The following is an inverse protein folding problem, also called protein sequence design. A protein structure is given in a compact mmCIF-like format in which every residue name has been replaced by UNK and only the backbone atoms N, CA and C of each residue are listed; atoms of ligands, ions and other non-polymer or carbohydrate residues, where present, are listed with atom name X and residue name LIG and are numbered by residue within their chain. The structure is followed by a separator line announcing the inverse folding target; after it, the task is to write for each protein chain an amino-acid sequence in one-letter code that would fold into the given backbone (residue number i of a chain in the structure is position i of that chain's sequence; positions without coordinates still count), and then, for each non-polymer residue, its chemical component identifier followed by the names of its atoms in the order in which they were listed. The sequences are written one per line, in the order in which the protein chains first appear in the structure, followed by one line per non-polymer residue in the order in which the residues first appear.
data_IF_263363760844
#
_entry.id   IF_263363760844
#
_cell.length_a   1.000
_cell.length_b   1.000
_cell.length_c   1.000
_cell.angle_alpha   90.00
_cell.angle_beta   90.00
_cell.angle_gamma   90.00
#
_symmetry.space_group_name_H-M   'P 1'
#
loop_
_entity.id
_entity.type
_entity.pdbx_description
1 polymer ?
#
# COMPACT_ATOMS: atom_id res chain seq x y z
N UNK A 1 -11.42 6.47 -2.99
CA UNK A 1 -11.38 5.48 -2.19
C UNK A 1 -12.16 4.93 -2.24
N UNK A 2 -13.91 5.39 -2.71
CA UNK A 2 -14.96 4.33 -2.54
C UNK A 2 -14.70 2.91 -3.34
N UNK A 3 -13.94 3.21 -4.75
CA UNK A 3 -13.42 1.94 -5.53
C UNK A 3 -12.38 0.81 -4.82
N UNK A 4 -11.45 1.31 -4.17
CA UNK A 4 -10.54 0.72 -2.66
C UNK A 4 -11.48 -0.01 -2.06
N UNK A 5 -12.34 0.82 -1.62
CA UNK A 5 -13.18 0.15 -0.07
C UNK A 5 -13.61 -1.35 -1.08
N UNK A 6 -14.53 -1.28 -1.98
CA UNK A 6 -15.13 -2.48 -2.97
C UNK A 6 -14.12 -3.46 -3.07
N UNK A 7 -13.23 -3.40 -3.91
CA UNK A 7 -12.46 -3.94 -4.77
C UNK A 7 -10.72 -4.66 -3.70
N UNK A 8 -10.31 -3.57 -2.82
CA UNK A 8 -9.21 -3.88 -2.34
C UNK A 8 -8.93 -3.35 -0.74
N UNK A 9 -10.37 -3.52 0.17
CA UNK A 9 -10.52 -3.40 1.49
C UNK A 9 -9.30 -3.59 2.08
N UNK A 10 -9.22 -3.02 3.36
CA UNK A 10 -8.05 -2.53 3.73
C UNK A 10 -8.16 -3.29 5.32
N UNK A 11 -7.96 -4.20 6.03
CA UNK A 11 -8.79 -4.85 7.58
C UNK A 11 -7.03 -4.47 8.69
N UNK A 12 -7.53 -4.34 9.68
CA UNK A 12 -6.52 -3.96 10.86
C UNK A 12 -5.96 -5.21 11.01
N UNK A 13 -4.43 -4.78 11.13
CA UNK A 13 -3.21 -6.07 10.26
C UNK A 13 -3.00 -6.34 9.43
N UNK A 14 -3.58 -5.79 8.55
CA UNK A 14 -3.56 -6.16 6.76
C UNK A 14 -2.15 -6.07 6.36
N UNK A 15 -1.20 -6.38 5.44
CA UNK A 15 -0.17 -6.86 5.09
C UNK A 15 -0.49 -6.48 3.72
N UNK A 16 -0.60 -5.36 3.09
CA UNK A 16 -1.03 -4.81 1.89
C UNK A 16 0.44 -4.20 1.20
N UNK A 17 0.49 -4.88 -0.62
CA UNK A 17 1.32 -4.50 -1.49
C UNK A 17 1.19 -3.54 -2.40
N UNK A 18 1.29 -2.25 -2.74
CA UNK A 18 0.49 -1.21 -4.06
C UNK A 18 2.31 -1.86 -4.84
N UNK A 19 1.37 -2.06 -5.78
CA UNK A 19 2.53 -1.99 -7.05
C UNK A 19 2.49 -1.17 -8.01
N UNK A 20 3.78 -0.55 -8.11
CA UNK A 20 3.51 0.87 -8.25
C UNK A 20 4.27 1.47 -9.93
N UNK A 21 3.92 1.56 -11.30
CA UNK A 21 4.82 1.63 -11.77
C UNK A 21 5.11 3.44 -11.75
N UNK A 22 6.60 3.85 -12.53
CA UNK A 22 6.50 5.79 -12.31
C UNK A 22 5.29 6.38 -13.29
N UNK A 23 4.51 7.34 -12.22
CA UNK A 23 3.47 8.48 -12.98
C UNK A 23 2.23 7.84 -12.84
N UNK A 24 1.95 6.51 -11.90
CA UNK A 24 0.79 6.27 -11.60
C UNK A 24 0.02 6.86 -10.42
N UNK A 25 0.29 7.86 -9.68
CA UNK A 25 -0.69 8.50 -9.36
C UNK A 25 -0.38 8.26 -7.73
N UNK A 26 0.72 6.89 -7.13
CA UNK A 26 1.40 6.14 -5.80
C UNK A 26 1.08 7.74 -4.59
N UNK A 27 1.63 8.69 -4.78
CA UNK A 27 2.08 9.48 -3.97
C UNK A 27 0.57 9.74 -3.20
N UNK A 28 -0.32 10.28 -4.58
CA UNK A 28 -1.75 10.86 -3.61
C UNK A 28 -3.03 9.73 -3.71
N UNK A 29 -2.05 8.36 -4.26
CA UNK A 29 -3.25 6.96 -3.65
C UNK A 29 -2.90 6.76 -1.60
N UNK A 30 -1.50 7.05 -1.81
CA UNK A 30 -1.01 7.15 -0.36
C UNK A 30 -1.56 7.86 0.25
N UNK A 31 -1.42 9.58 -0.01
CA UNK A 31 -2.13 10.60 1.15
C UNK A 31 -3.92 10.62 1.15
N UNK A 32 -4.63 9.58 -0.10
CA UNK A 32 -6.11 9.31 0.10
C UNK A 32 -6.53 8.46 1.45
N UNK A 33 -5.71 7.12 1.14
CA UNK A 33 -5.49 6.52 1.99
C UNK A 33 -5.73 6.64 3.23
N UNK A 34 -4.90 7.65 3.81
CA UNK A 34 -4.44 8.33 4.53
C UNK A 34 -5.45 9.18 5.74
N UNK A 35 -6.21 10.38 4.72
CA UNK A 35 -7.23 10.77 4.73
C UNK A 35 -8.39 10.01 5.08
N UNK A 36 -8.61 9.10 4.45
CA UNK A 36 -9.80 8.37 4.75
C UNK A 36 -9.96 7.20 5.66
N UNK A 37 -8.52 6.89 6.30
CA UNK A 37 -8.44 6.51 7.20
C UNK A 37 -9.07 6.60 8.78
N UNK A 38 -8.07 8.08 8.81
CA UNK A 38 -8.28 9.25 9.88
C UNK A 38 -9.43 9.67 10.22
N UNK A 39 -10.12 9.76 8.90
CA UNK A 39 -11.69 10.32 8.79
C UNK A 39 -12.94 9.06 9.13
N UNK A 40 -12.75 8.34 9.32
CA UNK A 40 -13.81 7.14 9.02
C UNK A 40 -12.98 6.62 10.88
N UNK A 41 -11.29 6.26 10.59
CA UNK A 41 -11.12 5.48 12.23
C UNK A 41 -10.03 6.43 13.00
N UNK A 42 -10.34 7.65 13.58
CA UNK A 42 -9.78 8.38 14.11
C UNK A 42 -9.23 7.73 15.34
N UNK A 43 -9.36 6.67 16.12
CA UNK A 43 -8.24 5.72 16.93
C UNK A 43 -7.35 5.43 16.12
N UNK A 44 -7.25 4.78 15.20
CA UNK A 44 -6.19 4.52 14.34
C UNK A 44 -4.83 5.14 13.99
N UNK A 45 -4.15 5.43 14.94
CA UNK A 45 -2.55 5.75 14.63
C UNK A 45 -1.85 5.91 13.51
N UNK A 46 -1.89 6.82 12.43
CA UNK A 46 -1.42 7.01 10.70
C UNK A 46 0.12 7.22 11.05
N UNK A 47 0.77 6.20 10.47
CA UNK A 47 2.76 6.72 9.95
C UNK A 47 2.50 6.14 8.55
N UNK A 48 3.44 7.40 7.81
CA UNK A 48 3.77 7.67 7.11
C UNK A 48 4.74 7.71 7.04
N UNK A 49 5.95 6.88 6.15
CA UNK A 49 7.31 6.34 6.48
C UNK A 49 7.63 6.28 5.08
N UNK A 50 8.68 7.39 4.92
CA UNK A 50 9.04 7.60 3.37
C UNK A 50 10.32 8.06 3.58
N UNK A 51 11.15 6.34 2.92
CA UNK A 51 12.36 6.16 2.82
C UNK A 51 13.01 6.05 1.37
N UNK A 52 14.43 7.31 1.24
CA UNK A 52 14.78 7.60 -0.01
C UNK A 52 13.97 8.55 -0.88
N UNK A 53 13.03 9.37 -0.50
CA UNK A 53 12.61 10.09 -1.45
C UNK A 53 12.35 11.33 -1.53
N UNK A 54 12.09 11.62 -2.63
CA UNK A 54 12.81 13.09 -2.85
C UNK A 54 12.27 14.58 -1.62
N UNK A 55 13.32 15.05 -1.46
CA UNK A 55 12.30 16.45 -0.58
C UNK A 55 11.28 17.09 -0.95
N UNK A 56 11.09 17.61 -1.99
CA UNK A 56 9.49 18.22 -2.63
C UNK A 56 8.52 16.93 -2.05
N UNK A 57 8.45 15.50 -2.41
CA UNK A 57 7.58 14.38 -1.86
C UNK A 57 7.41 14.84 -0.53
N UNK A 58 8.33 14.57 0.23
CA UNK A 58 8.22 14.63 1.41
C UNK A 58 7.57 15.89 2.05
N UNK A 59 7.41 17.34 1.38
CA UNK A 59 7.57 18.32 2.14
C UNK A 59 5.57 18.20 1.39
N UNK A 60 5.66 17.56 0.38
CA UNK A 60 3.89 17.49 -0.28
C UNK A 60 3.44 16.55 1.01
N UNK A 61 3.83 15.49 1.45
CA UNK A 61 2.87 14.69 2.13
C UNK A 61 3.05 15.37 3.58
N UNK A 62 3.98 16.18 4.26
CA UNK A 62 3.94 16.98 5.26
C UNK A 62 2.57 18.29 4.90
N UNK A 63 2.36 18.80 4.09
CA UNK A 63 1.67 19.79 3.71
C UNK A 63 0.71 19.50 3.81
N UNK A 64 -0.07 18.67 2.81
CA UNK A 64 -1.45 17.82 2.83
C UNK A 64 -1.91 16.94 3.77
N UNK A 65 -0.91 16.48 5.03
CA UNK A 65 -1.27 15.94 5.92
C UNK A 65 -1.40 16.95 6.95
N UNK A 66 -1.02 17.68 7.41
CA UNK A 66 -0.73 18.64 8.28
C UNK A 66 -1.57 18.83 9.52
N UNK A 67 -2.75 18.53 8.82
CA UNK A 67 -4.25 18.74 9.67
C UNK A 67 -5.12 17.76 10.16
N UNK A 68 -4.68 16.70 9.21
CA UNK A 68 -5.31 15.13 9.54
C UNK A 68 -4.85 14.40 10.79
N UNK A 69 -4.00 14.50 11.47
CA UNK A 69 -3.30 14.02 12.85
C UNK A 69 -2.38 12.58 12.25
N UNK A 70 -2.40 12.56 10.73
CA UNK A 70 -1.06 11.92 10.31
C UNK A 70 0.36 12.09 10.95
N UNK A 71 1.10 10.90 11.47
CA UNK A 71 2.92 11.21 10.95
C UNK A 71 3.60 10.73 10.28
N UNK A 72 3.88 11.78 9.33
CA UNK A 72 5.24 11.98 8.59
C UNK A 72 6.30 12.04 9.33
N UNK A 73 7.32 10.44 8.95
CA UNK A 73 8.48 10.11 9.42
C UNK A 73 9.20 9.77 7.73
N UNK A 74 10.17 10.46 7.87
CA UNK A 74 11.28 10.29 6.52
C UNK A 74 12.75 10.54 6.81
N UNK A 75 12.95 10.12 5.80
CA UNK A 75 14.43 10.00 5.24
C UNK A 75 14.58 9.79 3.91
N UNK A 76 14.84 11.77 3.31
CA UNK A 76 15.50 12.19 2.09
C UNK A 76 16.35 11.47 1.24
N UNK A 77 16.32 11.26 -0.15
CA UNK A 77 17.40 10.97 -0.73
C UNK A 77 18.95 11.35 -0.41
N UNK A 78 18.92 13.00 -0.11
CA UNK A 78 19.97 13.37 0.09
C UNK A 78 20.66 13.13 1.60
N UNK A 79 20.31 11.71 2.46
CA UNK A 79 20.84 11.06 3.32
C UNK A 79 21.32 10.10 2.93
N UNK A 80 22.31 10.02 3.98
CA UNK A 80 22.84 8.32 3.74
C UNK A 80 22.31 7.46 4.14
N UNK A 81 22.30 5.99 3.40
CA UNK A 81 21.88 4.69 3.41
C UNK A 81 21.33 4.17 4.98
N UNK A 82 22.75 4.37 5.47
CA UNK A 82 22.38 4.01 6.88
C UNK A 82 21.30 4.97 7.78
N UNK A 83 21.27 6.10 7.51
CA UNK A 83 19.71 6.41 8.10
C UNK A 83 18.72 6.38 7.49
N UNK A 84 18.61 5.60 5.99
CA UNK A 84 17.29 4.96 5.95
C UNK A 84 16.60 3.98 6.71
N UNK A 85 18.03 2.92 7.09
CA UNK A 85 17.73 1.77 7.37
C UNK A 85 17.64 2.33 9.17
N UNK A 86 17.84 2.97 10.04
CA UNK A 86 17.90 3.59 11.00
C UNK A 86 16.21 4.35 11.45
N UNK A 87 15.75 5.22 10.55
CA UNK A 87 14.75 5.39 10.68
C UNK A 87 13.14 4.77 10.17
N UNK A 88 13.56 3.48 9.66
CA UNK A 88 13.33 2.27 9.05
C UNK A 88 12.88 1.35 10.47
N UNK A 89 13.83 1.18 11.28
CA UNK A 89 13.88 0.37 12.23
C UNK A 89 13.61 0.82 13.19
N UNK A 90 13.86 2.26 13.74
CA UNK A 90 12.97 2.68 14.76
C UNK A 90 11.41 3.06 14.77
N UNK A 91 11.18 3.40 13.39
CA UNK A 91 9.41 3.39 13.20
C UNK A 91 9.01 2.18 13.54
N UNK A 92 9.46 0.87 12.78
CA UNK A 92 8.99 -0.40 13.05
C UNK A 92 9.05 -0.81 14.30
N UNK A 93 9.97 -1.02 15.25
CA UNK A 93 9.70 -0.80 16.63
C UNK A 93 8.56 0.14 17.84
N UNK A 94 8.86 1.54 17.32
CA UNK A 94 8.14 1.81 18.13
C UNK A 94 6.30 1.45 17.73
N UNK A 95 6.26 1.27 16.27
CA UNK A 95 5.05 1.03 16.11
C UNK A 95 4.80 -0.06 16.58
N UNK A 96 5.30 -1.59 16.48
CA UNK A 96 5.15 -2.99 17.50
C UNK A 96 4.86 -2.30 18.59
N UNK A 97 5.72 -1.66 19.49
CA UNK A 97 5.46 -1.14 21.17
C UNK A 97 3.81 -0.82 21.00
N UNK A 98 3.59 0.38 19.88
CA UNK A 98 1.97 0.72 20.36
C UNK A 98 1.21 -0.45 20.22
N UNK A 99 1.38 -1.56 18.80
CA UNK A 99 0.19 -2.66 18.86
C UNK A 99 0.34 -3.55 20.42
N UNK A 100 1.26 -3.50 21.04
CA UNK A 100 1.56 -4.36 21.81
C UNK A 100 0.66 -3.07 23.36
N UNK A 101 0.61 -2.49 23.03
CA UNK A 101 0.00 -1.30 23.90
C UNK A 101 -1.95 -1.44 23.77
N UNK A 102 -2.42 -2.29 22.70
CA UNK A 102 -3.43 -2.25 22.33
C UNK A 102 -4.12 -1.47 21.80
N UNK A 103 -3.08 -0.35 20.46
CA UNK A 103 -2.89 0.31 19.71
C UNK A 103 -3.23 -0.07 18.45
N UNK A 104 -4.18 0.48 17.27
CA UNK A 104 -4.18 0.14 15.85
C UNK A 104 -3.10 0.93 15.17
N UNK A 105 -2.42 0.36 14.76
CA UNK A 105 -1.24 1.58 13.82
C UNK A 105 -0.93 0.83 12.64
N UNK A 106 -1.65 1.80 11.44
CA UNK A 106 -1.24 1.95 10.06
C UNK A 106 -0.07 2.51 9.78
N UNK A 107 0.78 1.76 9.31
CA UNK A 107 1.92 2.14 8.17
C UNK A 107 1.68 2.42 7.05
N UNK A 108 1.71 3.51 6.42
CA UNK A 108 1.78 3.92 4.89
C UNK A 108 3.50 3.99 4.51
N UNK A 109 4.12 2.82 3.32
CA UNK A 109 5.46 2.79 3.91
C UNK A 109 5.91 3.08 2.17
N UNK A 110 6.57 4.28 1.43
CA UNK A 110 7.31 4.22 0.26
C UNK A 110 8.58 4.70 0.52
N UNK A 111 9.52 3.55 0.10
CA UNK A 111 8.78 2.20 -0.42
C UNK A 111 10.14 0.93 0.19
N UNK A 112 9.13 -0.43 -0.10
CA UNK A 112 9.89 -1.44 -0.15
C UNK A 112 11.11 -1.69 -0.57
N UNK A 113 10.99 -1.52 -2.36
CA UNK A 113 12.14 -1.23 -2.91
C UNK A 113 13.43 -0.35 -2.59
N UNK A 114 13.31 0.80 -2.20
CA UNK A 114 13.97 1.53 -1.63
C UNK A 114 14.91 1.27 -0.60
N UNK A 115 14.00 0.93 0.61
CA UNK A 115 14.60 0.23 1.70
C UNK A 115 15.32 -1.05 1.44
N UNK A 116 15.04 -1.85 0.63
CA UNK A 116 15.75 -2.99 0.14
C UNK A 116 17.18 -2.84 -0.51
N UNK A 117 16.93 -1.40 -1.28
CA UNK A 117 18.12 -0.76 -2.22
C UNK A 117 18.75 -0.72 -0.71
N UNK A 118 18.75 0.52 -0.62
CA UNK A 118 19.53 1.00 1.08
C UNK A 118 20.39 -0.21 1.51
N UNK A 119 19.72 -1.42 2.55
CA UNK A 119 20.34 -2.92 2.86
C UNK A 119 21.23 -3.35 1.91
N UNK A 120 21.20 -3.20 0.71
CA UNK A 120 21.86 -3.69 -0.48
C UNK A 120 22.98 -3.02 -0.07
N UNK A 121 23.32 -1.79 -0.43
CA UNK A 121 24.46 -1.12 -0.40
C UNK A 121 24.55 -0.92 0.79
N UNK A 122 24.40 -1.50 1.81
CA UNK A 122 25.27 -1.65 3.01
C UNK A 122 26.32 -2.80 3.36
N UNK A 123 25.57 -4.20 2.54
CA UNK A 123 26.35 -5.16 2.84
C UNK A 123 27.37 -5.21 1.26
N UNK A 124 27.72 -4.77 0.40
CA UNK A 124 27.94 -4.42 -0.80
C UNK A 124 29.53 -4.89 -0.60
N UNK A 125 30.34 -4.11 0.22
CA UNK A 125 31.69 -4.58 0.56
C UNK A 125 31.70 -6.04 1.19
N UNK A 126 31.36 -7.09 1.10
CA UNK A 126 31.65 -8.41 1.65
C UNK A 126 30.63 -9.29 1.36
N UNK A 127 29.85 -9.44 0.19
CA UNK A 127 28.92 -10.71 -0.30
C UNK A 127 28.86 -11.42 -1.42
N UNK A 128 28.16 -12.56 -1.56
CA UNK A 128 27.78 -13.13 -2.51
C UNK A 128 26.65 -12.13 -3.47
N UNK A 129 27.05 -11.86 -5.02
CA UNK A 129 25.44 -11.22 -5.19
C UNK A 129 24.70 -12.18 -6.16
N UNK A 130 23.49 -11.94 -6.30
CA UNK A 130 22.73 -12.91 -7.19
C UNK A 130 22.26 -12.26 -8.22
N UNK A 131 21.72 -12.60 -9.63
CA UNK A 131 21.47 -11.84 -10.60
C UNK A 131 21.01 -10.35 -10.32
N UNK A 132 21.44 -9.03 -10.87
CA UNK A 132 20.82 -7.86 -10.71
C UNK A 132 21.76 -7.50 -9.63
N UNK A 133 23.00 -7.92 -9.55
CA UNK A 133 23.63 -6.88 -8.54
C UNK A 133 22.91 -7.24 -6.54
N UNK A 134 22.04 -8.40 -6.28
CA UNK A 134 21.62 -7.67 -4.93
C UNK A 134 21.72 -8.79 -3.79
N UNK A 135 21.80 -8.70 -3.19
CA UNK A 135 22.49 -9.41 -1.95
C UNK A 135 21.32 -10.34 -1.43
N UNK A 136 21.60 -11.59 -1.20
CA UNK A 136 19.98 -12.09 -0.50
C UNK A 136 20.27 -11.44 0.78
N UNK A 137 21.32 -11.31 1.95
CA UNK A 137 20.91 -10.96 3.25
C UNK A 137 20.26 -9.35 2.78
N UNK A 138 20.14 -8.92 1.96
CA UNK A 138 19.41 -7.46 1.56
C UNK A 138 17.93 -7.39 1.98
N UNK A 139 17.50 -8.77 1.81
CA UNK A 139 15.81 -9.00 1.86
C UNK A 139 15.63 -9.67 3.83
N UNK A 140 16.22 -9.74 4.27
CA UNK A 140 16.27 -10.40 5.62
C UNK A 140 15.34 -9.13 6.50
N UNK A 141 16.21 -7.84 6.61
CA UNK A 141 15.09 -7.11 7.15
C UNK A 141 13.88 -6.39 6.66
N UNK A 142 13.84 -6.05 5.35
CA UNK A 142 12.49 -5.89 4.34
C UNK A 142 11.65 -6.87 4.49
N UNK A 143 11.73 -8.34 4.56
CA UNK A 143 10.85 -9.10 5.17
C UNK A 143 10.09 -9.19 6.33
N UNK A 144 11.03 -8.82 7.06
CA UNK A 144 10.98 -8.81 8.95
C UNK A 144 10.28 -7.85 8.97
N UNK A 145 9.63 -6.57 8.62
CA UNK A 145 9.74 -5.51 8.33
C UNK A 145 7.78 -5.73 8.13
N UNK A 146 7.92 -5.91 6.85
CA UNK A 146 6.46 -6.45 5.94
C UNK A 146 5.93 -7.23 7.00
N UNK A 147 6.67 -8.25 7.06
CA UNK A 147 6.20 -9.37 7.90
C UNK A 147 5.76 -9.55 9.39
N UNK A 148 5.99 -8.15 9.54
CA UNK A 148 5.61 -7.50 11.55
C UNK A 148 4.05 -7.44 11.35
N UNK A 149 3.22 -6.99 10.14
CA UNK A 149 1.78 -6.60 10.06
C UNK A 149 0.87 -8.04 10.44
N UNK A 150 0.01 -7.55 12.04
CA UNK A 150 -1.06 -8.53 12.69
C UNK A 150 -1.82 -7.27 13.40
N UNK A 151 -3.22 -8.62 13.23
CA UNK A 151 -3.61 -8.61 14.46
C UNK A 151 -3.28 -8.84 15.61
N UNK A 152 -3.55 -8.64 16.66
CA UNK A 152 -3.08 -9.02 18.51
C UNK A 152 -4.04 -9.92 18.60
N UNK A 153 -4.59 -11.00 19.63
CA UNK A 153 -5.12 -11.65 20.13
C UNK A 153 -5.66 -10.60 21.12
N UNK A 154 -4.92 -10.13 21.99
CA UNK A 154 -5.22 -9.30 23.43
C UNK A 154 -5.39 -7.90 22.97
N UNK A 155 -5.72 -7.67 21.57
CA UNK A 155 -6.18 -6.12 21.43
C UNK A 155 -4.96 -5.68 20.39
N UNK A 156 -5.08 -4.67 19.87
CA UNK A 156 -4.22 -3.62 19.25
C UNK A 156 -3.88 -4.33 17.70
N UNK A 157 -3.67 -3.63 16.40
CA UNK A 157 -2.88 -4.44 15.59
C UNK A 157 -1.69 -2.94 14.88
N UNK A 158 -0.64 -4.11 13.81
CA UNK A 158 -0.02 -3.48 13.25
C UNK A 158 -0.30 -3.56 11.65
N UNK A 159 -0.66 -2.36 10.95
CA UNK A 159 -1.26 -2.60 9.67
C UNK A 159 -0.19 -2.18 8.83
N UNK A 160 0.46 -2.64 7.80
CA UNK A 160 1.39 -2.33 7.04
C UNK A 160 1.07 -2.22 5.55
N UNK A 161 0.94 -1.15 4.97
CA UNK A 161 0.57 -0.61 3.30
C UNK A 161 1.96 -0.42 2.62
N UNK A 162 2.35 -1.69 1.85
CA UNK A 162 4.42 -0.70 1.38
C UNK A 162 4.15 -0.92 -0.44
N UNK A 163 4.68 0.18 -0.30
CA UNK A 163 4.63 0.46 -2.58
C UNK A 163 5.78 -0.72 -3.08
N UNK A 164 5.62 -1.42 -4.16
CA UNK A 164 6.72 -1.86 -4.50
C UNK A 164 7.31 -1.46 -6.01
N UNK A 165 8.23 -0.58 -6.46
CA UNK A 165 8.31 -0.07 -7.77
C UNK A 165 8.46 -0.50 -8.69
N UNK A 166 7.82 -0.98 -9.96
CA UNK A 166 8.05 -1.74 -11.02
C UNK A 166 8.50 -1.23 -11.95
N UNK A 167 8.27 -1.27 -13.24
CA UNK A 167 8.43 -0.94 -14.69
C UNK A 167 9.74 -0.09 -14.76
N UNK A 168 10.78 0.31 -13.75
CA UNK A 168 11.85 1.63 -13.79
C UNK A 168 12.84 1.38 -14.28
N UNK A 169 12.74 0.29 -15.15
CA UNK A 169 13.86 -0.35 -15.82
C UNK A 169 14.99 -0.76 -15.47
N UNK A 170 15.26 -0.65 -13.73
CA UNK A 170 16.15 -1.47 -13.00
C UNK A 170 15.49 -2.90 -12.66
N UNK A 171 16.47 -3.69 -13.16
CA UNK A 171 16.76 -5.24 -12.99
C UNK A 171 16.48 -5.74 -11.57
N UNK A 172 17.39 -4.66 -10.53
CA UNK A 172 17.41 -5.22 -9.17
C UNK A 172 15.72 -4.87 -8.66
N UNK A 173 14.94 -4.04 -9.06
CA UNK A 173 13.80 -3.66 -8.67
C UNK A 173 12.72 -4.55 -9.07
N UNK A 174 12.93 -5.13 -9.94
CA UNK A 174 12.28 -6.84 -10.45
C UNK A 174 12.40 -7.23 -9.80
N UNK A 175 13.49 -7.40 -9.23
CA UNK A 175 13.47 -8.53 -8.45
C UNK A 175 13.40 -8.72 -6.90
N UNK A 176 13.02 -7.05 -6.50
CA UNK A 176 12.64 -6.81 -5.05
C UNK A 176 11.20 -7.12 -5.31
N UNK A 177 11.19 -6.71 -6.48
CA UNK A 177 9.18 -6.66 -6.89
C UNK A 177 8.66 -8.45 -6.42
N UNK A 178 9.70 -8.75 -7.19
CA UNK A 178 9.02 -10.68 -7.18
C UNK A 178 9.55 -11.31 -6.19
N UNK A 179 10.23 -10.82 -5.03
CA UNK A 179 10.53 -11.15 -3.39
C UNK A 179 9.29 -11.15 -2.94
N UNK A 180 8.60 -9.66 -3.15
CA UNK A 180 7.62 -9.46 -2.19
C UNK A 180 6.21 -10.01 -2.59
N UNK A 181 6.16 -9.92 -3.88
CA UNK A 181 4.83 -10.58 -4.68
C UNK A 181 4.17 -11.73 -3.97
N UNK A 182 2.94 -12.01 -3.76
CA UNK A 182 2.50 -13.30 -2.84
C UNK A 182 3.03 -13.12 -1.23
N UNK A 183 3.47 -12.19 -1.02
CA UNK A 183 4.03 -12.46 0.64
C UNK A 183 2.91 -11.92 1.27
N UNK A 184 2.08 -10.89 0.20
CA UNK A 184 1.28 -9.89 1.58
C UNK A 184 -0.19 -10.73 1.36
N UNK A 185 -1.13 -10.13 1.79
CA UNK A 185 -2.64 -10.90 2.26
C UNK A 185 -3.44 -9.63 1.14
N UNK A 186 -2.98 -8.53 0.87
CA UNK A 186 -3.63 -7.93 0.17
C UNK A 186 -2.50 -7.31 -1.40
N UNK A 187 -2.99 -7.03 -2.54
CA UNK A 187 -2.42 -6.46 -3.91
C UNK A 187 -3.08 -5.81 -4.24
N UNK A 188 -2.41 -4.43 -4.38
CA UNK A 188 -3.43 -3.33 -5.56
C UNK A 188 -2.04 -2.83 -6.49
N UNK A 189 -2.78 -3.10 -7.80
CA UNK A 189 -1.44 -2.94 -9.14
C UNK A 189 -2.21 -1.91 -9.71
N UNK A 190 -1.23 -0.30 -9.39
CA UNK A 190 -1.36 0.69 -10.54
C UNK A 190 -1.13 0.47 -11.88
N UNK A 191 -2.02 1.37 -12.76
CA UNK A 191 -1.59 0.83 -14.37
C UNK A 191 -1.27 1.94 -14.63
N UNK A 192 -0.34 1.84 -15.71
CA UNK A 192 -0.01 2.97 -16.23
C UNK A 192 -0.90 3.38 -17.33
N UNK A 193 -2.29 2.70 -18.05
CA UNK A 193 -2.43 3.11 -19.13
C UNK A 193 -3.51 4.14 -18.67
N UNK A 194 -4.41 3.87 -17.40
CA UNK A 194 -5.31 4.93 -16.64
C UNK A 194 -4.90 5.96 -16.37
N UNK A 195 -3.25 6.04 -15.33
CA UNK A 195 -2.91 6.84 -15.44
C UNK A 195 -2.69 8.06 -16.56
N UNK A 196 -2.34 8.01 -17.28
CA UNK A 196 -2.06 8.00 -18.71
C UNK A 196 -3.52 8.74 -19.60
N UNK A 197 -4.86 7.86 -19.69
CA UNK A 197 -5.83 8.63 -19.48
C UNK A 197 -6.40 9.48 -18.91
N UNK A 198 -5.87 10.05 -17.67
CA UNK A 198 -6.12 10.83 -16.45
C UNK A 198 -7.67 9.94 -15.57
N UNK A 199 -7.27 8.26 -15.47
CA UNK A 199 -8.90 8.09 -15.26
C UNK A 199 -8.24 7.82 -13.46
N UNK A 200 -8.51 8.13 -12.45
CA UNK A 200 -8.24 8.11 -11.40
C UNK A 200 -9.66 7.20 -10.46
N UNK A 201 -9.04 6.43 -9.66
CA UNK A 201 -7.87 5.71 -8.69
C UNK A 201 -7.36 4.65 -10.03
N UNK A 202 -5.96 4.77 -10.52
CA UNK A 202 -5.51 4.36 -11.78
C UNK A 202 -5.27 2.89 -11.22
N UNK A 203 -5.67 2.07 -10.59
CA UNK A 203 -5.14 0.90 -10.64
C UNK A 203 -6.30 -0.38 -11.39
N UNK A 204 -5.48 -1.54 -11.29
CA UNK A 204 -5.93 -2.78 -12.32
C UNK A 204 -7.22 -3.32 -11.27
N UNK A 205 -8.11 -3.24 -11.21
CA UNK A 205 -9.25 -4.33 -10.66
C UNK A 205 -9.17 -5.64 -10.76
N UNK A 206 -8.90 -6.06 -11.53
CA UNK A 206 -8.87 -7.43 -11.89
C UNK A 206 -7.84 -8.24 -11.76
N UNK A 207 -6.45 -7.35 -11.06
CA UNK A 207 -5.48 -8.09 -10.84
C UNK A 207 -5.07 -7.61 -9.25
N UNK A 208 -5.71 -6.43 -8.42
CA UNK A 208 -6.20 -6.16 -7.38
C UNK A 208 -6.74 -7.02 -6.64
N UNK A 209 -6.59 -7.06 -5.01
CA UNK A 209 -7.84 -7.33 -4.04
C UNK A 209 -7.20 -7.63 -2.60
N UNK A 210 -8.30 -8.29 -1.73
CA UNK A 210 -7.97 -8.69 -0.83
C UNK A 210 -7.83 -9.75 -0.47
N UNK A 211 -7.00 -10.91 0.36
CA UNK A 211 -7.39 -12.22 0.85
C UNK A 211 -8.18 -11.94 1.78
N UNK A 212 -9.16 -13.11 2.05
CA UNK A 212 -9.77 -13.20 3.45
C UNK A 212 -11.18 -12.28 3.19
N UNK A 213 -11.64 -11.58 1.95
CA UNK A 213 -12.39 -10.51 2.22
C UNK A 213 -13.55 -10.50 2.49
N UNK A 214 -13.80 -12.23 3.01
CA UNK A 214 -14.96 -12.60 3.65
C UNK A 214 -15.36 -12.13 5.37
N UNK A 215 -13.87 -11.21 5.62
CA UNK A 215 -13.65 -11.27 6.94
C UNK A 215 -14.26 -9.75 7.66
N UNK A 216 -13.71 -9.10 6.22
CA UNK A 216 -14.43 -7.25 5.85
C UNK A 216 -15.68 -7.31 5.78
N UNK A 217 -16.40 -7.85 4.88
CA UNK A 217 -17.89 -7.81 4.15
C UNK A 217 -18.74 -8.77 4.70
N UNK A 218 -19.53 -8.00 4.74
CA UNK A 218 -20.81 -9.13 5.38
C UNK A 218 -21.55 -10.11 4.30
N UNK A 219 -22.42 -11.23 4.35
CA UNK A 219 -22.35 -12.33 3.33
C UNK A 219 -23.26 -11.78 2.22
N UNK A 220 -23.92 -10.76 2.25
CA UNK A 220 -24.85 -10.05 1.41
C UNK A 220 -24.01 -9.09 0.82
N UNK A 221 -23.12 -8.17 1.21
CA UNK A 221 -22.13 -7.52 0.45
C UNK A 221 -21.10 -8.09 -0.26
N UNK A 222 -20.53 -9.27 -0.06
CA UNK A 222 -19.56 -10.23 -0.36
C UNK A 222 -20.02 -10.79 -1.63
N UNK A 223 -21.15 -11.48 -1.72
CA UNK A 223 -22.28 -11.78 -2.93
C UNK A 223 -22.37 -10.50 -3.76
N UNK A 224 -22.66 -9.69 -3.77
CA UNK A 224 -22.91 -7.99 -4.65
C UNK A 224 -21.58 -8.00 -5.48
N UNK A 225 -20.26 -8.05 -4.27
CA UNK A 225 -19.02 -7.86 -5.16
C UNK A 225 -18.67 -8.50 -5.88
N UNK A 226 -18.59 -10.04 -5.28
CA UNK A 226 -18.54 -11.08 -6.85
C UNK A 226 -19.16 -10.88 -7.81
N UNK A 227 -20.61 -10.45 -7.83
CA UNK A 227 -21.46 -10.45 -9.24
C UNK A 227 -21.01 -8.77 -9.95
N UNK A 228 -20.56 -8.14 -8.91
CA UNK A 228 -19.83 -6.77 -9.70
C UNK A 228 -18.02 -7.13 -10.39
N UNK A 229 -17.65 -8.24 -9.78
CA UNK A 229 -16.08 -8.71 -10.38
C UNK A 229 -16.43 -9.40 -11.98
N UNK A 230 -17.52 -9.85 -11.56
CA UNK A 230 -17.87 -10.66 -12.54
C UNK A 230 -18.62 -9.88 -13.60
N UNK A 231 -19.47 -9.24 -13.43
CA UNK A 231 -19.62 -8.00 -14.47
C UNK A 231 -18.34 -7.16 -15.36
N UNK A 232 -17.37 -7.12 -14.50
CA UNK A 232 -16.09 -6.62 -15.04
C UNK A 232 -15.20 -7.36 -15.83
N UNK A 233 -15.12 -8.60 -15.34
CA UNK A 233 -14.18 -10.06 -15.81
C UNK A 233 -14.46 -9.51 -17.63
N UNK A 234 -13.03 -10.07 -17.64
CA UNK A 234 -13.00 -9.97 -19.53
C UNK A 234 -12.90 -8.61 -19.94
N UNK A 235 -13.11 -7.45 -19.39
CA UNK A 235 -13.08 -5.89 -19.18
C UNK A 235 -11.75 -5.81 -19.51
N UNK A 236 -11.33 -4.55 -20.73
CA UNK A 236 -9.93 -4.02 -20.25
C UNK A 236 -9.90 -3.07 -19.51
N UNK A 237 -9.01 -3.10 -18.54
CA UNK A 237 -8.78 -2.16 -17.00
C UNK A 237 -9.86 -0.71 -17.58
N UNK A 238 -9.16 -0.20 -18.63
CA UNK A 238 -9.76 1.41 -18.77
C UNK A 238 -10.97 1.58 -18.96
N UNK A 239 -11.72 -0.08 -19.74
CA UNK A 239 -13.29 0.12 -19.86
C UNK A 239 -14.32 -0.36 -18.26
N UNK A 240 -13.39 -1.07 -17.57
CA UNK A 240 -14.22 -1.61 -16.08
C UNK A 240 -13.97 -0.58 -15.31
N UNK A 241 -12.60 0.44 -15.43
CA UNK A 241 -12.68 1.27 -13.97
C UNK A 241 -13.95 2.11 -15.00
N UNK A 242 -13.74 2.54 -15.72
CA UNK A 242 -14.67 3.79 -16.38
C UNK A 242 -16.07 3.56 -16.08
N UNK A 243 -16.46 2.34 -16.26
CA UNK A 243 -18.30 1.65 -16.15
C UNK A 243 -18.51 1.86 -14.68
N UNK A 244 -17.29 1.67 -14.09
CA UNK A 244 -17.20 1.56 -12.42
C UNK A 244 -17.34 2.86 -11.86
N UNK A 245 -16.63 4.19 -12.03
CA UNK A 245 -16.82 5.17 -12.00
C UNK A 245 -17.98 6.02 -12.12
N UNK A 246 -18.64 5.86 -13.38
CA UNK A 246 -19.88 6.07 -14.06
C UNK A 246 -20.99 5.71 -12.65
N UNK A 247 -21.27 4.21 -12.39
CA UNK A 247 -21.95 3.77 -11.61
C UNK A 247 -21.43 4.80 -10.12
N UNK A 248 -20.60 4.41 -9.62
CA UNK A 248 -20.67 5.41 -8.44
C UNK A 248 -21.15 6.61 -8.50
N UNK A 249 -20.54 7.47 -9.09
CA UNK A 249 -21.36 8.83 -8.94
C UNK A 249 -22.56 8.71 -9.04
N UNK A 250 -23.57 7.99 -9.23
CA UNK A 250 -25.23 8.10 -9.10
C UNK A 250 -25.35 7.83 -7.99
N UNK A 251 -24.39 7.24 -6.64
CA UNK A 251 -24.32 7.09 -5.54
C UNK A 251 -23.77 7.56 -4.73
N UNK A 252 -24.32 8.00 -3.25
CA UNK A 252 -23.60 8.83 -2.41
C UNK A 252 -22.74 7.69 -1.60
N UNK A 253 -23.13 6.28 -1.28
CA UNK A 253 -22.20 6.22 -0.71
C UNK A 253 -21.65 4.30 -1.23
N UNK A 254 -20.81 3.38 -0.76
CA UNK A 254 -20.74 2.75 -1.32
C UNK A 254 -21.83 1.18 -0.88
N UNK A 255 -22.98 1.14 0.26
CA UNK A 255 -23.67 0.85 0.79
C UNK A 255 -25.00 0.83 -0.13
N UNK A 256 -25.52 2.20 -1.02
CA UNK A 256 -26.31 2.69 -1.90
C UNK A 256 -25.89 2.19 -2.95
N UNK A 257 -24.45 1.95 -3.02
CA UNK A 257 -24.06 1.48 -4.46
C UNK A 257 -24.29 0.05 -4.70
N UNK A 258 -23.91 -1.16 -3.57
CA UNK A 258 -24.29 -2.39 -3.28
C UNK A 258 -25.28 -3.15 -3.49
N UNK A 259 -26.24 -2.09 -3.20
CA UNK A 259 -27.76 -1.74 -2.83
C UNK A 259 -28.67 -2.20 -4.42
N UNK A 260 -27.95 -1.38 -5.20
CA UNK A 260 -28.22 -1.37 -6.27
C UNK A 260 -28.16 -2.61 -7.34
N UNK A 261 -27.29 -3.20 -6.75
CA UNK A 261 -27.19 -5.10 -7.22
C UNK A 261 -27.62 -5.22 -6.72
N UNK A 262 -29.11 -6.04 -7.41
CA UNK A 262 -29.69 -6.98 -6.57
C UNK A 262 -31.65 -6.98 -7.07
N UNK A 263 -31.33 -5.39 -7.61
CA UNK A 263 -33.27 -5.46 -8.31
C UNK A 263 -33.53 -5.67 -9.03
#
# INVERSE_FOLDING_TARGET
MRVMDIICPIGKGQRGLIVAPPRTGKTVLLQQIAKAVLTNHAEVHVIILLVDERPEEVTDFRMTLAKTGAEVVASSNDNPYARHIEVTEQTLDRAKRMAEQKKDVLILFDSLTRMTRAYNNQLTSRGRTMSGGIDSRAFQMPRAFFGAARALEEGGSLTIIGTALVDTGSRMDQIIFEEFKGTGNMELYLERELADRRIFPSFDMMRSGTRREELLFTADELKKIHLLRRALSGRKPVEAMEMLLDRLKLTPTNAAFLKSFGG
#
